data_IF_676538705858
#
_entry.id   IF_676538705858
#
_cell.length_a   1.000
_cell.length_b   1.000
_cell.length_c   1.000
_cell.angle_alpha   90.00
_cell.angle_beta   90.00
_cell.angle_gamma   90.00
#
_symmetry.space_group_name_H-M   'P 1'
#
loop_
_entity.id
_entity.type
_entity.pdbx_description
1 polymer ?
#
# COMPACT_ATOMS: atom_id res chain seq x y z
N UNK A 1 2.56 0.23 -10.29
CA UNK A 1 3.65 -0.82 -9.53
C UNK A 1 4.17 0.34 -8.60
N UNK A 2 3.86 1.55 -8.53
CA UNK A 2 4.83 2.99 -8.09
C UNK A 2 5.31 2.47 -6.78
N UNK A 3 5.20 2.25 -5.92
CA UNK A 3 5.95 2.08 -4.28
C UNK A 3 6.58 0.79 -4.29
N UNK A 4 6.42 -0.13 -4.82
CA UNK A 4 7.36 -1.18 -4.86
C UNK A 4 9.01 -0.97 -5.87
N UNK A 5 8.34 -0.37 -7.49
CA UNK A 5 9.65 0.17 -7.98
C UNK A 5 10.56 1.04 -7.34
N UNK A 6 9.61 1.62 -6.64
CA UNK A 6 10.80 2.86 -5.60
C UNK A 6 11.91 2.60 -4.66
N UNK A 7 10.68 1.60 -3.69
CA UNK A 7 11.33 1.31 -2.49
C UNK A 7 12.36 -0.37 -1.95
N UNK A 8 11.46 -0.96 -2.88
CA UNK A 8 11.96 -2.32 -3.09
C UNK A 8 13.57 -2.29 -3.69
N UNK A 9 14.10 -3.54 -2.69
CA UNK A 9 15.55 -3.67 -2.85
C UNK A 9 15.87 -4.45 -4.83
N UNK A 10 16.76 -4.71 -5.22
CA UNK A 10 17.04 -5.04 -6.53
C UNK A 10 18.11 -6.42 -6.59
N UNK A 11 17.63 -7.39 -7.30
CA UNK A 11 19.35 -8.18 -7.74
C UNK A 11 19.30 -7.84 -8.84
N UNK A 12 20.56 -7.51 -9.69
CA UNK A 12 20.83 -6.47 -10.92
C UNK A 12 19.46 -5.77 -10.97
N UNK A 13 18.65 -5.64 -11.87
CA UNK A 13 17.66 -4.81 -12.20
C UNK A 13 16.33 -5.50 -11.74
N UNK A 14 16.40 -6.58 -11.34
CA UNK A 14 15.17 -7.56 -11.19
C UNK A 14 14.36 -7.11 -9.52
N UNK A 15 13.29 -7.25 -9.71
CA UNK A 15 12.72 -7.07 -8.50
C UNK A 15 13.27 -7.87 -7.05
N UNK A 16 13.04 -7.46 -5.99
CA UNK A 16 13.66 -8.05 -4.79
C UNK A 16 12.58 -7.42 -3.69
N UNK A 17 11.13 -7.62 -3.42
CA UNK A 17 10.09 -7.76 -2.65
C UNK A 17 10.52 -8.26 -1.40
N UNK A 18 10.34 -7.34 -0.06
CA UNK A 18 10.25 -7.30 0.91
C UNK A 18 9.72 -6.83 1.82
N UNK A 19 9.14 -7.56 2.84
CA UNK A 19 8.03 -7.30 3.86
C UNK A 19 8.34 -6.34 4.78
N UNK A 20 9.41 -5.94 5.17
CA UNK A 20 10.14 -5.30 5.93
C UNK A 20 10.56 -3.57 5.46
N UNK A 21 10.90 -3.70 4.40
CA UNK A 21 11.28 -2.37 3.44
C UNK A 21 10.01 -1.79 2.53
N UNK A 22 9.33 -2.91 1.59
CA UNK A 22 8.28 -3.00 0.94
C UNK A 22 6.95 -2.62 1.55
N UNK A 23 6.61 -3.72 2.26
CA UNK A 23 5.16 -3.55 3.04
C UNK A 23 4.82 -2.77 4.11
N UNK A 24 5.72 -3.34 5.10
CA UNK A 24 5.70 -2.35 6.67
C UNK A 24 5.88 -1.00 6.51
N UNK A 25 6.40 -0.42 5.16
CA UNK A 25 6.72 0.96 5.19
C UNK A 25 5.37 1.31 4.11
N UNK A 26 4.35 0.62 3.56
CA UNK A 26 4.07 1.52 2.79
C UNK A 26 2.25 1.50 3.60
N UNK A 27 1.83 3.38 2.80
CA UNK A 27 0.92 3.75 3.86
C UNK A 27 -0.56 3.28 2.84
N UNK A 28 -0.84 3.06 3.58
CA UNK A 28 -2.92 2.79 3.24
C UNK A 28 -3.91 3.75 3.77
N UNK A 29 -4.30 4.17 2.62
CA UNK A 29 -5.01 4.80 3.15
C UNK A 29 -6.10 4.44 4.40
N UNK A 30 -7.09 5.29 4.76
CA UNK A 30 -8.27 4.92 5.37
C UNK A 30 -9.47 4.84 4.40
N UNK A 31 -9.83 3.15 4.01
CA UNK A 31 -11.07 3.24 3.57
C UNK A 31 -12.39 3.14 4.04
N UNK A 32 -13.39 3.63 3.60
CA UNK A 32 -14.42 3.60 3.65
C UNK A 32 -15.24 2.10 3.34
N UNK A 33 -16.42 1.72 3.94
CA UNK A 33 -17.02 0.51 3.56
C UNK A 33 -17.36 0.42 1.49
N UNK A 34 -17.30 1.38 1.64
CA UNK A 34 -18.06 1.46 -0.13
C UNK A 34 -16.92 1.37 -0.88
N UNK A 35 -15.65 2.21 -0.23
CA UNK A 35 -14.26 1.84 -1.16
C UNK A 35 -13.86 0.53 -1.03
N UNK A 36 -13.88 -0.22 -0.15
CA UNK A 36 -13.55 -1.31 0.12
C UNK A 36 -14.04 -2.60 -0.63
N UNK A 37 -15.46 -2.43 -0.32
CA UNK A 37 -16.43 -3.46 -1.26
C UNK A 37 -16.60 -3.30 -3.20
N UNK A 38 -16.06 -1.59 -3.04
CA UNK A 38 -15.55 -1.35 -4.87
C UNK A 38 -13.70 -2.12 -4.97
N UNK A 39 -12.70 -2.08 -4.34
CA UNK A 39 -11.92 -2.65 -4.50
C UNK A 39 -11.92 -4.23 -4.27
N UNK A 40 -13.36 -4.81 -3.51
CA UNK A 40 -13.02 -5.76 -3.44
C UNK A 40 -13.64 -7.13 -4.78
N UNK A 41 -14.16 -6.07 -4.97
CA UNK A 41 -15.02 -6.56 -6.45
C UNK A 41 -14.29 -6.07 -7.11
N UNK A 42 -13.60 -5.55 -7.61
CA UNK A 42 -12.32 -5.05 -8.81
C UNK A 42 -11.59 -6.14 -8.51
N UNK A 43 -10.85 -6.47 -7.67
CA UNK A 43 -10.03 -7.94 -7.22
C UNK A 43 -10.44 -8.61 -7.73
N UNK A 44 -12.03 -9.34 -7.19
CA UNK A 44 -12.37 -10.23 -7.81
C UNK A 44 -12.56 -10.83 -9.69
N UNK A 45 -13.11 -9.43 -10.30
CA UNK A 45 -12.92 -9.32 -11.39
C UNK A 45 -11.70 -9.69 -12.21
N UNK A 46 -10.27 -9.21 -11.53
CA UNK A 46 -8.93 -9.71 -11.72
C UNK A 46 -8.72 -11.31 -11.56
N UNK A 47 -9.07 -11.95 -10.57
CA UNK A 47 -9.52 -13.90 -10.33
C UNK A 47 -10.43 -14.37 -11.80
N UNK A 48 -11.63 -13.43 -12.02
CA UNK A 48 -12.50 -14.23 -12.55
C UNK A 48 -11.46 -14.25 -14.34
N UNK A 49 -10.77 -12.86 -14.56
CA UNK A 49 -10.46 -13.08 -16.07
C UNK A 49 -9.08 -13.95 -15.93
N UNK A 50 -8.02 -13.75 -15.09
CA UNK A 50 -7.32 -14.90 -14.96
C UNK A 50 -8.05 -16.39 -14.71
N UNK A 51 -9.06 -16.77 -14.47
CA UNK A 51 -9.95 -18.20 -14.54
C UNK A 51 -10.24 -18.37 -16.13
N UNK A 52 -10.38 -17.35 -16.93
CA UNK A 52 -10.71 -17.41 -18.46
C UNK A 52 -9.64 -17.83 -19.26
N UNK A 53 -8.05 -18.23 -18.87
CA UNK A 53 -6.68 -18.29 -19.45
C UNK A 53 -6.39 -19.35 -18.45
N UNK A 54 -7.05 -20.82 -18.32
CA UNK A 54 -6.61 -21.51 -17.59
C UNK A 54 -4.77 -22.19 -18.34
N UNK A 55 -4.83 -22.39 -19.48
CA UNK A 55 -3.63 -22.44 -20.52
C UNK A 55 -2.65 -21.80 -20.29
N UNK A 56 -2.56 -20.65 -20.45
CA UNK A 56 -1.48 -19.39 -19.69
C UNK A 56 -0.82 -19.57 -18.58
N UNK A 57 0.31 -19.85 -17.88
CA UNK A 57 0.58 -19.11 -16.96
C UNK A 57 1.20 -17.68 -16.71
N UNK A 58 1.32 -17.51 -15.19
CA UNK A 58 0.84 -16.66 -14.82
C UNK A 58 1.86 -15.51 -15.33
N UNK A 59 3.39 -16.09 -15.39
CA UNK A 59 4.15 -15.25 -16.36
C UNK A 59 4.07 -14.71 -17.58
N UNK A 60 3.29 -15.63 -18.72
CA UNK A 60 2.61 -15.24 -20.18
C UNK A 60 1.39 -14.09 -19.78
N UNK A 61 0.47 -14.64 -18.89
CA UNK A 61 -0.68 -13.66 -18.29
C UNK A 61 -0.15 -12.06 -18.27
N UNK A 62 0.74 -12.37 -17.21
CA UNK A 62 1.62 -10.62 -16.97
C UNK A 62 2.83 -10.16 -17.65
N UNK A 63 2.71 -10.87 -19.05
CA UNK A 63 4.08 -10.30 -19.85
C UNK A 63 3.32 -8.78 -20.82
N UNK A 64 4.21 -7.77 -20.92
CA UNK A 64 3.37 -6.79 -21.05
C UNK A 64 2.88 -6.44 -22.85
N UNK A 65 3.15 -7.52 -23.48
CA UNK A 65 2.67 -7.46 -24.93
C UNK A 65 1.99 -8.90 -24.83
N UNK A 66 1.94 -9.91 -23.95
CA UNK A 66 1.00 -10.49 -24.15
C UNK A 66 -0.07 -10.80 -23.11
N UNK A 67 0.13 -9.91 -22.20
CA UNK A 67 -1.50 -9.76 -21.46
C UNK A 67 -2.67 -9.65 -22.07
N UNK A 68 -3.48 -10.57 -21.69
CA UNK A 68 -5.35 -10.37 -22.16
C UNK A 68 -5.61 -9.21 -21.68
N UNK A 69 -6.58 -8.81 -22.85
CA UNK A 69 -7.47 -7.18 -22.79
C UNK A 69 -8.24 -7.40 -21.27
N UNK A 70 -8.89 -8.66 -21.50
CA UNK A 70 -9.66 -8.45 -20.18
C UNK A 70 -9.25 -8.56 -18.66
N UNK A 71 -7.91 -9.06 -18.70
CA UNK A 71 -6.82 -8.97 -17.56
C UNK A 71 -6.49 -7.47 -17.37
N UNK A 72 -6.15 -6.78 -18.27
CA UNK A 72 -5.61 -5.36 -18.78
C UNK A 72 -6.55 -4.31 -17.88
N UNK A 73 -7.94 -4.57 -18.72
CA UNK A 73 -8.89 -3.96 -18.08
C UNK A 73 -9.51 -4.01 -16.49
N UNK A 74 -9.51 -5.37 -15.98
CA UNK A 74 -9.93 -5.52 -14.76
C UNK A 74 -8.81 -5.13 -14.05
N UNK A 75 -7.18 -4.87 -14.20
CA UNK A 75 -6.27 -4.39 -13.18
C UNK A 75 -6.03 -2.80 -13.56
N UNK A 76 -6.65 -2.08 -14.77
CA UNK A 76 -7.20 -0.79 -14.80
C UNK A 76 -8.33 -0.49 -13.83
N UNK A 77 -9.45 -1.40 -13.81
CA UNK A 77 -10.50 -1.00 -13.20
C UNK A 77 -10.35 -1.16 -11.40
N UNK A 78 -9.36 -1.73 -11.20
CA UNK A 78 -8.74 -2.07 -9.52
C UNK A 78 -7.57 -0.87 -9.22
N UNK A 79 -7.05 -0.53 -10.15
CA UNK A 79 -6.30 0.55 -9.50
C UNK A 79 -6.64 2.07 -9.57
N UNK A 80 -7.76 2.47 -10.70
CA UNK A 80 -9.01 3.11 -10.29
C UNK A 80 -9.82 3.25 -9.18
N UNK A 81 -9.85 2.30 -8.33
CA UNK A 81 -10.76 2.18 -7.55
C UNK A 81 -9.66 2.43 -6.28
N UNK A 82 -8.51 1.46 -6.08
CA UNK A 82 -7.90 1.62 -5.45
C UNK A 82 -7.12 3.45 -4.89
N UNK A 83 -7.00 4.25 -6.92
CA UNK A 83 -6.56 5.64 -6.33
C UNK A 83 -7.73 6.37 -5.84
N UNK A 84 -8.93 6.06 -6.01
CA UNK A 84 -9.87 7.30 -5.34
C UNK A 84 -9.89 6.73 -4.04
N UNK A 85 -9.79 5.45 -3.20
CA UNK A 85 -9.71 5.56 -1.88
C UNK A 85 -8.31 6.23 -1.56
N UNK A 86 -7.69 6.17 -2.48
CA UNK A 86 -6.55 7.24 -1.79
C UNK A 86 -6.63 8.82 -1.87
N UNK A 87 -7.84 9.62 -2.68
CA UNK A 87 -8.56 10.46 -2.90
C UNK A 87 -7.52 10.84 -4.25
N UNK A 88 -7.17 10.14 -5.07
CA UNK A 88 -5.82 10.47 -6.09
C UNK A 88 -6.64 10.28 -7.45
N UNK A 89 -6.35 11.41 -7.97
CA UNK A 89 -6.60 11.55 -9.19
C UNK A 89 -6.57 9.91 -10.49
N UNK A 90 -7.16 9.78 -11.14
CA UNK A 90 -6.76 8.70 -12.26
C UNK A 90 -5.79 8.71 -13.31
N UNK A 91 -5.54 10.06 -13.53
CA UNK A 91 -4.65 10.77 -14.44
C UNK A 91 -3.64 10.75 -13.95
N UNK A 92 -2.81 10.67 -12.59
CA UNK A 92 -1.90 10.96 -12.06
C UNK A 92 -0.66 10.04 -12.39
N UNK A 93 0.28 10.17 -13.27
CA UNK A 93 1.45 9.90 -13.39
C UNK A 93 2.09 8.72 -12.57
N UNK A 94 3.37 7.79 -12.65
CA UNK A 94 3.78 7.42 -11.64
C UNK A 94 4.73 8.28 -10.53
N UNK A 95 5.54 9.00 -11.12
CA UNK A 95 6.16 9.94 -10.21
C UNK A 95 5.43 10.93 -9.09
N UNK A 96 4.38 11.40 -9.87
CA UNK A 96 3.60 12.17 -8.83
C UNK A 96 2.94 11.54 -7.80
N UNK A 97 2.33 10.16 -8.47
CA UNK A 97 1.68 9.39 -7.42
C UNK A 97 2.48 8.60 -6.26
N UNK A 98 4.14 8.43 -6.61
CA UNK A 98 5.03 8.19 -5.60
C UNK A 98 5.31 9.61 -4.42
N UNK A 99 5.18 10.50 -5.33
CA UNK A 99 5.39 11.90 -4.43
C UNK A 99 4.28 11.99 -3.22
N UNK A 100 3.22 11.76 -3.93
CA UNK A 100 1.62 11.87 -2.92
C UNK A 100 2.16 10.47 -1.72
N UNK A 101 2.53 9.52 -2.05
CA UNK A 101 3.06 8.68 -1.61
C UNK A 101 3.49 8.46 0.05
N UNK A 102 4.80 9.46 -0.84
CA UNK A 102 5.65 10.04 -0.43
C UNK A 102 5.56 10.84 1.00
N UNK A 103 4.40 11.93 1.00
CA UNK A 103 3.85 12.81 1.55
C UNK A 103 2.79 12.17 2.87
N UNK A 104 2.14 10.92 2.61
CA UNK A 104 1.74 10.08 3.29
C UNK A 104 2.52 9.73 4.42
N UNK A 105 3.54 8.46 3.62
CA UNK A 105 4.68 8.36 4.57
C UNK A 105 5.52 9.46 5.72
N UNK A 106 5.69 10.86 5.31
CA UNK A 106 5.89 11.78 6.29
C UNK A 106 5.64 11.98 7.49
N UNK A 107 4.01 11.95 6.95
CA UNK A 107 2.91 12.59 8.14
C UNK A 107 2.93 11.54 9.04
N UNK A 108 2.89 9.68 8.42
CA UNK A 108 2.92 8.75 9.38
C UNK A 108 4.10 8.92 10.26
N UNK A 109 5.58 9.33 9.92
CA UNK A 109 6.64 9.43 10.64
C UNK A 109 6.08 10.19 11.65
N UNK A 110 5.70 11.65 11.46
CA UNK A 110 5.39 12.52 12.33
C UNK A 110 4.64 12.31 13.17
N UNK A 111 3.54 11.59 13.13
CA UNK A 111 2.54 10.86 14.32
C UNK A 111 3.20 9.81 14.91
N UNK A 112 3.89 8.64 14.36
CA UNK A 112 4.88 8.02 15.62
C UNK A 112 5.67 9.06 16.41
N UNK A 113 5.95 9.12 15.83
CA UNK A 113 7.32 10.21 16.79
C UNK A 113 6.28 10.88 17.66
N UNK A 114 5.58 11.52 17.82
CA UNK A 114 4.41 11.90 18.68
C UNK A 114 3.98 11.05 19.43
N UNK A 115 3.44 9.90 19.17
CA UNK A 115 2.84 8.65 20.09
C UNK A 115 4.43 8.06 20.73
N UNK A 116 5.46 8.16 20.51
CA UNK A 116 6.51 7.90 21.13
C UNK A 116 6.79 8.71 22.42
N UNK A 117 6.65 9.81 22.30
CA UNK A 117 6.53 10.96 23.05
C UNK A 117 5.83 11.06 24.07
N UNK A 118 4.38 11.24 23.56
CA UNK A 118 3.43 10.42 24.32
C UNK A 118 3.48 9.45 25.26
N UNK A 119 3.84 8.07 25.22
CA UNK A 119 4.36 6.67 25.27
C UNK A 119 4.95 7.13 26.99
N UNK A 120 5.94 7.62 26.66
CA UNK A 120 7.61 7.98 27.37
C UNK A 120 7.00 9.29 28.22
N UNK A 121 6.11 10.56 28.24
CA UNK A 121 5.78 11.11 29.08
C UNK A 121 4.53 10.03 30.00
N UNK A 122 4.11 9.30 29.89
CA UNK A 122 3.05 8.51 30.43
C UNK A 122 3.68 7.69 31.43
N UNK A 123 4.93 7.16 31.13
CA UNK A 123 5.40 6.01 31.93
C UNK A 123 6.43 6.69 32.82
N UNK A 124 7.25 7.85 32.83
CA UNK A 124 7.65 8.87 33.72
C UNK A 124 6.58 8.77 34.59
N UNK A 125 5.37 9.92 34.17
CA UNK A 125 4.23 10.05 35.15
C UNK A 125 3.72 9.01 35.68
N UNK A 126 3.83 7.53 35.65
CA UNK A 126 3.52 6.26 36.46
C UNK A 126 4.50 6.43 37.25
N UNK A 127 5.46 6.19 36.88
CA UNK A 127 6.64 5.88 37.85
C UNK A 127 7.07 6.76 38.69
N UNK A 128 6.77 8.40 38.88
CA UNK A 128 6.63 9.03 39.66
C UNK A 128 5.42 8.94 41.06
N UNK A 129 4.23 8.67 40.18
CA UNK A 129 2.98 8.23 41.33
C UNK A 129 3.46 7.06 42.04
N UNK A 130 4.43 6.29 41.62
CA UNK A 130 4.67 4.77 42.27
C UNK A 130 5.73 4.80 43.29
N UNK A 131 6.57 6.10 43.18
CA UNK A 131 7.48 6.34 43.85
C UNK A 131 6.79 6.96 44.90
N UNK A 132 5.94 7.79 45.11
CA UNK A 132 5.32 9.06 45.84
C UNK A 132 3.87 8.41 46.49
N UNK A 133 3.63 7.06 46.78
CA UNK A 133 3.17 6.58 47.56
C UNK A 133 3.60 5.21 48.87
N UNK A 134 5.08 5.43 48.58
CA UNK A 134 6.20 4.91 49.64
C UNK A 134 6.61 5.27 50.91
N UNK A 135 6.05 6.78 50.91
CA UNK A 135 6.66 7.14 52.18
C UNK A 135 5.30 7.92 52.90
#
# INVERSE_FOLDING_TARGET
>A
MAWMRTVAGRLKSDYRYSNTIVYNNFIWPKVTEKNKSQIEKTAQMILDARAKHPTMSLAQLYDELTMPEDLRNAHTANDKAVMKAYGFKPSMTEPEIVAELFKLYEVKLKELEQEEKKKEEKSKATEKSRSGKAN
#
